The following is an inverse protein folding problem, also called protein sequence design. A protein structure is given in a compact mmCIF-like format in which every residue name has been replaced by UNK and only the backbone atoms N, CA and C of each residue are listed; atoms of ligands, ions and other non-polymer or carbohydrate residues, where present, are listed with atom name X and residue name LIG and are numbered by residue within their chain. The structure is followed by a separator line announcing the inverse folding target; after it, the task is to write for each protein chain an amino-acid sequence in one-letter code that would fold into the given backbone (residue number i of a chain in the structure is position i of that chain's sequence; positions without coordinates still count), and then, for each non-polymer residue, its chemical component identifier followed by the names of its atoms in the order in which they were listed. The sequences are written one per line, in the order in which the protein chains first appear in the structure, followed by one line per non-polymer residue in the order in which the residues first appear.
data_IF_362581484601
#
_entry.id   IF_362581484601
#
_cell.length_a   1.000
_cell.length_b   1.000
_cell.length_c   1.000
_cell.angle_alpha   90.00
_cell.angle_beta   90.00
_cell.angle_gamma   90.00
#
_symmetry.space_group_name_H-M   'P 1'
#
loop_
_entity.id
_entity.type
_entity.pdbx_description
1 polymer ?
#
# COMPACT_ATOMS: atom_id res chain seq x y z
N UNK A 1 -12.60 -14.80 -10.44
CA UNK A 1 -11.34 -15.52 -10.82
C UNK A 1 -11.44 -15.80 -8.96
N UNK A 2 -11.26 -17.11 -8.98
CA UNK A 2 -10.70 -17.44 -7.62
C UNK A 2 -9.78 -18.33 -7.71
N UNK A 3 -8.70 -17.95 -6.46
CA UNK A 3 -7.73 -18.72 -6.48
C UNK A 3 -7.09 -17.91 -5.26
N UNK A 4 -5.57 -18.68 -4.75
CA UNK A 4 -4.72 -18.43 -4.16
C UNK A 4 -4.15 -16.58 -4.40
N UNK A 5 -4.08 -15.42 -3.49
CA UNK A 5 -3.29 -14.16 -4.06
C UNK A 5 -1.98 -14.19 -4.57
N UNK A 6 -1.63 -15.07 -3.80
CA UNK A 6 0.19 -15.05 -4.38
C UNK A 6 0.18 -15.79 -5.43
N UNK A 7 -0.34 -17.08 -5.71
CA UNK A 7 -0.60 -17.52 -6.95
C UNK A 7 -0.60 -17.00 -8.28
N UNK A 8 -2.09 -16.11 -8.08
CA UNK A 8 -2.50 -15.44 -9.01
C UNK A 8 -1.70 -14.21 -9.17
N UNK A 9 -1.31 -13.58 -8.27
CA UNK A 9 -0.53 -12.16 -8.73
C UNK A 9 1.13 -12.09 -9.50
N UNK A 10 1.61 -13.63 -8.84
CA UNK A 10 2.54 -14.00 -10.04
C UNK A 10 2.31 -14.18 -11.14
N UNK A 11 1.07 -14.21 -11.84
CA UNK A 11 0.52 -14.94 -13.13
C UNK A 11 1.47 -13.68 -14.24
N UNK A 12 2.24 -14.10 -15.47
CA UNK A 12 2.31 -13.32 -16.25
C UNK A 12 1.26 -12.40 -16.78
N UNK A 13 0.24 -12.71 -17.29
CA UNK A 13 -1.08 -12.00 -17.67
C UNK A 13 -0.93 -10.40 -16.83
N UNK A 14 -0.67 -10.55 -15.73
CA UNK A 14 -1.07 -9.59 -14.21
C UNK A 14 0.25 -8.36 -14.47
N UNK A 15 1.26 -8.50 -15.13
CA UNK A 15 2.84 -8.02 -15.19
C UNK A 15 1.94 -6.52 -16.07
N UNK A 16 2.64 -5.24 -15.12
CA UNK A 16 2.29 -4.42 -15.81
C UNK A 16 1.07 -3.93 -15.97
N UNK A 17 0.18 -4.29 -15.33
CA UNK A 17 -1.53 -4.41 -16.03
C UNK A 17 -2.45 -3.38 -14.55
N UNK A 18 -1.82 -3.05 -13.46
CA UNK A 18 -2.65 -2.29 -12.24
C UNK A 18 -2.21 -1.42 -11.87
N UNK A 19 -2.95 -0.44 -12.00
CA UNK A 19 -2.83 1.08 -11.61
C UNK A 19 -2.85 1.41 -9.61
N UNK A 20 -3.78 0.29 -9.01
CA UNK A 20 -4.33 0.14 -7.91
C UNK A 20 -4.25 -0.90 -7.12
N UNK A 21 -3.31 -1.87 -6.66
CA UNK A 21 -3.95 -3.13 -6.16
C UNK A 21 -3.85 -2.90 -4.57
N UNK A 22 -4.87 -3.92 -4.35
CA UNK A 22 -5.23 -3.27 -2.65
C UNK A 22 -5.03 -4.91 -2.25
N UNK A 23 -3.73 -4.49 -0.91
CA UNK A 23 -3.63 -5.85 -0.14
C UNK A 23 -4.25 -6.21 1.27
N UNK A 24 -5.01 -6.48 1.24
CA UNK A 24 -6.17 -6.81 2.62
C UNK A 24 -6.18 -8.41 2.88
N UNK A 25 -4.61 -8.74 3.24
CA UNK A 25 -4.69 -10.52 3.66
C UNK A 25 -4.65 -11.12 5.09
N UNK A 26 -5.15 -11.49 5.77
CA UNK A 26 -4.71 -11.91 7.24
C UNK A 26 -5.22 -13.37 7.54
N UNK A 27 -4.94 -13.60 8.86
CA UNK A 27 -4.74 -14.82 9.35
C UNK A 27 -6.21 -15.32 9.62
N UNK A 28 -7.06 -16.33 9.92
CA UNK A 28 -8.02 -16.94 10.67
C UNK A 28 -8.05 -15.96 12.62
N UNK A 29 -6.75 -15.62 12.84
CA UNK A 29 -6.66 -14.83 14.13
C UNK A 29 -6.45 -13.57 13.94
N UNK A 30 -6.82 -12.28 12.60
CA UNK A 30 -6.58 -11.57 12.33
C UNK A 30 -5.09 -10.96 12.77
N UNK A 31 -4.08 -11.75 12.78
CA UNK A 31 -2.97 -11.36 14.26
C UNK A 31 -1.57 -10.79 13.16
N UNK A 32 -1.75 -11.29 11.99
CA UNK A 32 -0.81 -11.29 10.77
C UNK A 32 -0.89 -11.30 8.77
N UNK A 33 -0.49 -10.41 8.31
CA UNK A 33 -0.49 -10.77 7.12
C UNK A 33 -0.21 -12.28 6.55
N UNK A 34 -1.19 -12.89 5.92
CA UNK A 34 -0.34 -13.99 5.23
C UNK A 34 0.54 -14.18 4.34
N UNK A 35 0.32 -13.50 3.99
CA UNK A 35 1.09 -13.61 2.68
C UNK A 35 2.08 -11.80 2.86
N UNK A 36 3.34 -12.08 3.80
CA UNK A 36 4.05 -11.19 4.19
C UNK A 36 5.74 -11.79 4.03
N UNK A 37 5.75 -11.70 2.69
CA UNK A 37 7.38 -11.31 2.22
C UNK A 37 7.49 -10.60 1.51
N UNK A 38 8.94 -10.63 1.08
CA UNK A 38 9.77 -9.10 0.05
C UNK A 38 9.64 -9.64 -1.23
N UNK A 39 9.55 -11.07 -1.59
CA UNK A 39 9.19 -12.16 -2.84
C UNK A 39 8.01 -11.78 -3.31
N UNK A 40 7.13 -11.91 -1.99
CA UNK A 40 5.46 -11.25 -2.49
C UNK A 40 5.06 -10.40 -3.01
N UNK A 41 6.17 -9.20 -2.29
CA UNK A 41 5.84 -7.79 -2.18
C UNK A 41 6.24 -7.35 -3.78
N UNK A 42 7.52 -8.13 -4.19
CA UNK A 42 8.26 -8.04 -5.61
C UNK A 42 7.15 -8.52 -7.02
N UNK A 43 6.54 -9.54 -6.26
CA UNK A 43 5.30 -10.12 -7.29
C UNK A 43 3.80 -8.82 -7.27
N UNK A 44 3.70 -8.11 -6.36
CA UNK A 44 2.91 -7.25 -5.72
C UNK A 44 3.41 -6.31 -7.19
N UNK A 45 4.62 -5.80 -6.54
CA UNK A 45 5.19 -4.88 -7.75
C UNK A 45 5.09 -4.68 -9.67
N UNK A 46 5.80 -6.27 -9.87
CA UNK A 46 5.57 -6.85 -11.16
C UNK A 46 4.24 -6.33 -11.67
N UNK A 47 3.40 -6.44 -11.17
CA UNK A 47 1.99 -6.82 -11.43
C UNK A 47 1.66 -5.33 -11.64
N UNK A 48 2.01 -3.99 -11.11
CA UNK A 48 1.94 -2.43 -11.06
C UNK A 48 2.12 -2.17 -12.65
N UNK A 49 1.33 -1.35 -13.12
CA UNK A 49 1.42 -0.31 -13.88
C UNK A 49 3.02 0.87 -13.85
N UNK A 50 3.39 1.09 -15.07
CA UNK A 50 4.42 2.10 -14.39
C UNK A 50 3.78 3.56 -13.38
N UNK A 51 2.59 3.72 -13.37
CA UNK A 51 1.99 4.23 -12.67
C UNK A 51 0.82 4.37 -11.70
N UNK A 52 1.17 2.72 -11.33
CA UNK A 52 0.53 2.27 -10.00
C UNK A 52 1.34 2.31 -8.51
N UNK A 53 0.11 2.30 -7.98
CA UNK A 53 0.66 1.60 -6.57
C UNK A 53 -0.40 0.40 -5.69
N UNK A 54 0.50 -0.11 -4.85
CA UNK A 54 0.11 -0.91 -3.62
C UNK A 54 -0.40 -0.55 -2.67
N UNK A 55 -1.54 -0.43 -2.20
CA UNK A 55 -1.54 -0.25 -0.81
C UNK A 55 -2.14 -1.48 0.01
N UNK A 56 -0.96 -1.90 1.28
CA UNK A 56 -1.36 -2.67 2.16
C UNK A 56 -1.75 -2.09 3.11
N UNK A 57 -2.88 -2.96 3.77
CA UNK A 57 -3.53 -2.86 5.44
C UNK A 57 -2.82 -3.72 6.36
N UNK A 58 -2.23 -3.49 7.33
CA UNK A 58 -0.66 -3.94 8.18
C UNK A 58 -1.76 -4.07 9.71
N UNK A 59 -2.02 -5.14 10.15
CA UNK A 59 -2.24 -5.61 11.75
C UNK A 59 -1.30 -6.28 11.80
N UNK A 60 -1.36 -5.60 13.56
CA UNK A 60 -0.42 -6.44 14.29
C UNK A 60 0.40 -5.53 15.26
N UNK A 61 1.26 -6.26 16.37
CA UNK A 61 2.01 -5.14 17.03
C UNK A 61 3.07 -4.85 16.45
N UNK A 62 3.53 -3.82 17.03
CA UNK A 62 4.52 -2.93 16.17
C UNK A 62 5.80 -4.02 15.78
N UNK A 63 6.46 -4.91 16.45
CA UNK A 63 7.34 -5.91 15.78
C UNK A 63 7.28 -6.25 14.62
N UNK A 64 5.78 -6.76 14.13
CA UNK A 64 5.24 -6.99 13.35
C UNK A 64 4.93 -5.74 11.78
N UNK A 65 4.77 -4.56 12.58
CA UNK A 65 5.05 -3.55 11.35
C UNK A 65 6.51 -3.19 10.44
N UNK A 66 7.32 -3.37 11.34
CA UNK A 66 8.28 -2.52 11.11
C UNK A 66 9.03 -4.24 10.02
N UNK A 67 8.57 -4.99 10.46
CA UNK A 67 9.17 -6.20 9.68
C UNK A 67 8.77 -5.96 7.96
N UNK A 68 7.22 -5.94 8.35
CA UNK A 68 6.43 -5.94 6.74
C UNK A 68 6.51 -4.27 5.99
N UNK A 69 6.88 -3.58 6.68
CA UNK A 69 7.36 -2.30 5.99
C UNK A 69 9.01 -2.69 5.45
N UNK A 70 9.88 -3.32 6.27
CA UNK A 70 11.19 -3.59 5.51
C UNK A 70 11.15 -4.92 4.70
N UNK A 71 10.32 -5.14 4.40
CA UNK A 71 9.89 -5.98 3.51
C UNK A 71 9.51 -5.91 2.01
N UNK A 72 8.53 -4.47 2.34
CA UNK A 72 7.96 -3.37 1.39
C UNK A 72 8.80 -2.84 0.87
N UNK A 73 10.03 -2.21 1.17
CA UNK A 73 10.95 -1.41 0.90
C UNK A 73 11.73 -1.93 0.11
N UNK A 74 12.49 -3.24 0.33
CA UNK A 74 13.12 -4.62 0.14
C UNK A 74 12.40 -4.47 -1.40
N UNK A 75 11.16 -4.83 -1.64
CA UNK A 75 10.35 -5.01 -3.31
C UNK A 75 10.66 -3.27 -4.08
N UNK A 76 9.92 -2.62 -3.04
CA UNK A 76 9.59 -1.25 -3.70
C UNK A 76 10.65 -0.23 -3.76
N UNK A 77 11.49 -0.14 -3.09
CA UNK A 77 12.44 0.71 -2.57
C UNK A 77 11.90 1.99 -1.27
N UNK A 78 12.67 2.09 -0.33
CA UNK A 78 12.21 3.24 0.14
C UNK A 78 11.83 4.08 0.34
N UNK A 79 11.98 5.35 -1.04
CA UNK A 79 11.45 6.19 -1.65
C UNK A 79 10.21 6.58 -2.00
N UNK A 80 9.43 4.73 -2.29
CA UNK A 80 8.53 5.16 -2.74
C UNK A 80 7.06 4.19 -1.79
N UNK A 81 7.68 4.23 -0.14
CA UNK A 81 6.93 4.00 0.27
C UNK A 81 6.39 5.19 1.54
N UNK A 82 4.97 4.89 1.32
CA UNK A 82 4.42 5.98 2.35
C UNK A 82 3.63 5.29 3.27
N UNK A 83 3.09 6.21 4.16
CA UNK A 83 1.71 5.28 5.41
C UNK A 83 0.96 6.63 5.82
N UNK A 84 -0.02 5.81 6.25
CA UNK A 84 -0.97 6.70 7.51
C UNK A 84 -0.60 6.42 8.72
N UNK A 85 -0.72 7.13 9.68
CA UNK A 85 -0.86 7.16 10.91
C UNK A 85 -1.59 6.00 11.32
N UNK A 86 -1.50 5.17 12.59
CA UNK A 86 -2.00 3.66 12.69
C UNK A 86 -3.76 4.82 13.12
N UNK A 87 -4.37 3.52 12.83
CA UNK A 87 -5.86 3.82 13.48
C UNK A 87 -5.70 3.56 15.32
N UNK A 88 -6.41 3.96 15.97
CA UNK A 88 -6.80 3.59 17.43
C UNK A 88 -6.76 2.23 17.76
N UNK A 89 -7.01 1.45 16.72
CA UNK A 89 -6.88 -0.03 16.44
C UNK A 89 -5.92 -0.80 16.09
N UNK A 90 -5.07 0.32 15.75
CA UNK A 90 -3.60 -0.34 15.43
C UNK A 90 -3.31 -0.51 13.88
N UNK A 91 -4.17 -0.58 12.89
CA UNK A 91 -4.22 -0.75 11.69
C UNK A 91 -3.19 0.43 11.14
N UNK A 92 -2.41 -0.23 10.07
CA UNK A 92 -2.05 1.00 9.42
C UNK A 92 -1.83 0.55 7.72
N UNK A 93 -2.13 1.86 7.00
CA UNK A 93 -2.39 1.58 5.92
C UNK A 93 -0.74 1.80 5.29
N UNK A 94 -0.55 1.05 4.54
CA UNK A 94 1.09 1.67 3.54
C UNK A 94 0.82 1.34 2.01
N UNK A 95 1.07 2.33 1.86
CA UNK A 95 1.05 2.45 0.12
C UNK A 95 2.51 2.93 -0.53
N UNK A 96 2.52 1.80 -1.79
CA UNK A 96 4.03 1.94 -2.00
C UNK A 96 3.80 1.69 -4.11
N UNK A 97 4.82 2.75 -4.10
CA UNK A 97 3.99 3.27 -5.72
C UNK A 97 5.25 2.36 -6.22
N UNK A 98 4.71 1.77 -7.60
CA UNK A 98 5.53 1.35 -9.00
C UNK A 98 7.41 2.11 -9.03
N UNK A 99 6.46 3.26 -9.35
CA UNK A 99 7.84 4.46 -9.89
C UNK A 99 7.82 5.51 -8.38
N UNK A 100 8.52 5.83 -7.69
CA UNK A 100 8.61 6.86 -6.85
C UNK A 100 8.56 7.94 -7.16
N UNK A 101 7.04 8.59 -6.66
CA UNK A 101 6.87 10.16 -6.78
C UNK A 101 6.41 11.08 -5.79
N UNK A 102 6.93 11.86 -5.55
CA UNK A 102 6.90 13.18 -4.40
C UNK A 102 5.77 14.26 -5.16
N UNK A 103 4.40 14.01 -4.92
CA UNK A 103 3.36 15.18 -5.60
C UNK A 103 3.46 16.29 -4.38
N UNK A 104 3.62 17.47 -4.47
CA UNK A 104 3.75 18.44 -3.27
C UNK A 104 2.21 18.40 -2.75
N UNK A 105 2.34 19.54 -1.63
CA UNK A 105 1.38 19.75 -0.85
C UNK A 105 0.17 20.20 -1.56
N UNK A 106 0.84 21.10 -2.78
CA UNK A 106 -0.80 21.71 -3.88
C UNK A 106 -1.74 20.77 -4.17
N UNK A 107 -1.14 19.85 -5.05
CA UNK A 107 -1.59 18.77 -5.99
C UNK A 107 -2.58 17.97 -5.15
N UNK A 108 -1.90 17.39 -4.13
CA UNK A 108 -2.32 16.60 -3.11
C UNK A 108 -3.64 17.06 -2.14
N UNK A 109 -3.61 18.40 -2.07
CA UNK A 109 -4.68 19.31 -1.32
C UNK A 109 -5.98 19.24 -2.53
N UNK A 110 -5.80 19.28 -4.09
CA UNK A 110 -6.38 19.79 -5.00
C UNK A 110 -7.27 18.11 -5.19
N UNK A 111 -6.05 17.44 -5.05
CA UNK A 111 -6.36 15.92 -5.64
C UNK A 111 -7.74 15.25 -4.27
N UNK A 112 -7.46 15.89 -3.21
CA UNK A 112 -8.45 15.39 -2.00
C UNK A 112 -9.61 16.12 -1.79
N UNK A 113 -9.80 17.76 -2.60
CA UNK A 113 -11.03 18.38 -2.53
C UNK A 113 -12.10 17.40 -3.62
N UNK A 114 -10.90 17.08 -4.74
CA UNK A 114 -12.22 16.59 -5.86
C UNK A 114 -12.89 15.01 -4.82
N UNK A 115 -11.57 14.66 -4.31
CA UNK A 115 -12.64 13.43 -3.80
C UNK A 115 -13.32 13.61 -2.87
N UNK A 116 -13.00 14.85 -2.08
CA UNK A 116 -14.37 15.00 -0.95
C UNK A 116 -15.74 15.29 -1.92
N UNK A 117 -15.38 16.23 -2.73
CA UNK A 117 -16.25 17.02 -3.38
C UNK A 117 -17.58 15.90 -4.14
N UNK A 118 -16.86 14.76 -5.11
CA UNK A 118 -17.06 13.59 -5.93
C UNK A 118 -17.93 12.85 -4.70
N UNK A 119 -17.44 11.76 -4.22
CA UNK A 119 -17.32 10.83 -3.16
C UNK A 119 -17.70 10.90 -1.54
N UNK A 120 -17.58 12.64 -1.23
CA UNK A 120 -18.17 12.94 0.22
C UNK A 120 -17.17 12.02 1.60
N UNK A 121 -15.92 11.47 1.05
CA UNK A 121 -15.10 11.00 1.92
C UNK A 121 -14.12 12.03 1.90
N UNK A 122 -13.66 12.02 3.71
CA UNK A 122 -13.15 13.05 4.35
C UNK A 122 -11.76 13.32 3.77
N UNK A 123 -11.21 13.49 2.18
CA UNK A 123 -9.39 13.29 1.84
C UNK A 123 -8.82 13.85 2.10
N UNK A 124 -9.40 15.51 2.93
CA UNK A 124 -8.34 16.42 3.29
C UNK A 124 -7.80 16.23 4.90
N UNK A 125 -8.63 15.30 5.58
CA UNK A 125 -8.25 14.17 6.98
C UNK A 125 -7.04 13.68 6.43
N UNK A 126 -7.28 12.83 5.35
CA UNK A 126 -6.01 12.08 5.28
C UNK A 126 -4.65 12.65 5.52
N UNK A 127 -4.62 13.55 4.36
CA UNK A 127 -3.36 14.33 3.93
C UNK A 127 -3.03 14.80 5.42
N UNK A 128 -3.32 14.87 6.65
CA UNK A 128 -2.68 15.30 8.25
C UNK A 128 -1.97 13.84 8.72
N UNK A 129 -2.47 12.84 8.23
CA UNK A 129 -1.82 11.77 8.66
C UNK A 129 -0.79 10.59 7.20
N UNK A 130 -0.78 11.28 6.48
CA UNK A 130 -0.19 10.69 5.21
C UNK A 130 0.93 11.41 4.81
N UNK A 131 2.20 10.15 4.81
CA UNK A 131 3.44 11.17 4.30
C UNK A 131 4.47 9.77 3.64
N UNK A 132 5.36 10.06 3.35
CA UNK A 132 6.80 9.26 3.19
C UNK A 132 7.35 8.43 4.31
N UNK A 133 7.57 7.36 4.42
CA UNK A 133 7.70 6.74 5.68
C UNK A 133 8.93 6.72 5.95
N UNK A 134 10.07 6.97 5.07
CA UNK A 134 10.97 7.11 5.29
C UNK A 134 11.74 8.53 4.30
N UNK A 135 12.96 8.97 5.61
CA UNK A 135 13.36 10.46 5.30
C UNK A 135 14.33 10.33 4.09
#
# INVERSE_FOLDING_TARGET
MLGDAGEVIAQPQWQGQIDALQVDLYDHDAGAPVLDSAAFYADCRRALSDEGCMTVNLFGRMASFDRSVAQIAEAFGEQAVWAFKPTREGNTVVLAQAVPEWPDLALLRQRADAIEQRWKLPARKWLRTFGPLFG
#
